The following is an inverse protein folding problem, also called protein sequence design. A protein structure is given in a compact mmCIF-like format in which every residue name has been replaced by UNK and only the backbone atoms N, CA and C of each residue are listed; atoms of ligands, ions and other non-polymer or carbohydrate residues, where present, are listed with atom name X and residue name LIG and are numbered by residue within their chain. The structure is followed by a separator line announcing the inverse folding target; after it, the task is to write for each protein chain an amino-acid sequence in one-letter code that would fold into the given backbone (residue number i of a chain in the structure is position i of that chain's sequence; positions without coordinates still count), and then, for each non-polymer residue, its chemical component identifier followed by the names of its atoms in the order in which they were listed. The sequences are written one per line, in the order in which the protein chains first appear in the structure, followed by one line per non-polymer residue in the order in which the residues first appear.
data_IF_519248098709
#
_entry.id   IF_519248098709
#
_cell.length_a   1.000
_cell.length_b   1.000
_cell.length_c   1.000
_cell.angle_alpha   90.00
_cell.angle_beta   90.00
_cell.angle_gamma   90.00
#
_symmetry.space_group_name_H-M   'P 1'
#
loop_
_entity.id
_entity.type
_entity.pdbx_description
1 polymer ?
#
# COMPACT_ATOMS: atom_id res chain seq x y z
N UNK A 1 -23.30 6.28 3.62
CA UNK A 1 -22.47 6.31 2.20
C UNK A 1 -21.06 5.57 2.25
N UNK A 2 -20.92 5.54 4.04
CA UNK A 2 -19.36 5.23 4.15
C UNK A 2 -19.14 3.68 3.83
N UNK A 3 -20.15 2.67 3.99
CA UNK A 3 -19.63 1.49 3.10
C UNK A 3 -19.35 1.37 1.51
N UNK A 4 -19.85 2.17 0.94
CA UNK A 4 -19.35 2.41 -0.67
C UNK A 4 -17.94 2.64 -0.75
N UNK A 5 -17.35 3.56 0.11
CA UNK A 5 -16.26 3.96 0.17
C UNK A 5 -15.33 3.02 0.24
N UNK A 6 -15.32 2.61 1.28
CA UNK A 6 -14.73 1.75 1.84
C UNK A 6 -14.58 0.28 0.49
N UNK A 7 -15.37 -0.17 -0.07
CA UNK A 7 -15.62 -0.88 -1.09
C UNK A 7 -14.50 -0.84 -2.45
N UNK A 8 -14.32 0.54 -2.54
CA UNK A 8 -14.16 1.53 -3.51
C UNK A 8 -12.22 0.82 -3.15
N UNK A 9 -12.22 1.88 -1.91
CA UNK A 9 -10.55 1.53 -1.77
C UNK A 9 -9.49 0.26 -1.96
N UNK A 10 -10.41 -0.94 -0.83
CA UNK A 10 -10.15 -2.43 -1.29
C UNK A 10 -10.21 -2.72 -2.36
N UNK A 11 -10.51 -2.56 -2.99
CA UNK A 11 -11.14 -3.29 -4.91
C UNK A 11 -10.13 -2.39 -5.63
N UNK A 12 -9.63 -1.24 -5.09
CA UNK A 12 -8.55 -0.81 -5.81
C UNK A 12 -7.17 -0.98 -5.59
N UNK A 13 -7.05 -1.53 -4.20
CA UNK A 13 -5.79 -2.04 -3.60
C UNK A 13 -5.60 -4.10 -4.51
N UNK A 14 -6.67 -4.34 -4.18
CA UNK A 14 -6.80 -5.88 -5.42
C UNK A 14 -6.82 -5.72 -6.78
N UNK A 15 -6.79 -5.03 -7.25
CA UNK A 15 -6.89 -4.74 -8.61
C UNK A 15 -5.28 -4.56 -9.09
N UNK A 16 -4.41 -3.60 -7.72
CA UNK A 16 -3.10 -3.72 -7.39
C UNK A 16 -2.37 -4.71 -7.43
N UNK A 17 -2.56 -5.53 -6.14
CA UNK A 17 -1.94 -6.84 -6.20
C UNK A 17 -2.33 -7.84 -6.86
N UNK A 18 -3.44 -8.03 -8.01
CA UNK A 18 -3.52 -8.45 -9.11
C UNK A 18 -2.57 -8.09 -10.64
N UNK A 19 -1.64 -7.00 -10.14
CA UNK A 19 -0.71 -6.83 -11.28
C UNK A 19 0.75 -7.73 -11.20
N UNK A 20 0.43 -8.27 -10.17
CA UNK A 20 1.41 -9.59 -10.11
C UNK A 20 0.85 -10.62 -10.77
N UNK A 21 1.77 -11.71 -11.28
CA UNK A 21 0.83 -12.76 -11.96
C UNK A 21 -0.37 -13.91 -11.38
N UNK A 22 0.79 -14.27 -10.14
CA UNK A 22 -0.03 -14.88 -8.68
C UNK A 22 -1.43 -14.41 -8.39
N UNK A 23 -1.58 -13.59 -8.52
CA UNK A 23 -3.01 -12.54 -8.18
C UNK A 23 -3.65 -12.69 -6.82
N UNK A 24 -5.17 -12.17 -6.92
CA UNK A 24 -5.86 -12.91 -5.75
C UNK A 24 -7.26 -12.27 -6.31
N UNK A 25 -8.27 -13.59 -6.53
CA UNK A 25 -9.51 -13.05 -7.00
C UNK A 25 -9.97 -12.36 -6.37
N UNK A 26 -11.02 -11.17 -6.78
CA UNK A 26 -12.23 -10.55 -6.05
C UNK A 26 -12.92 -11.48 -5.04
N UNK A 27 -13.24 -11.47 -3.60
CA UNK A 27 -14.13 -12.13 -2.75
C UNK A 27 -14.34 -11.48 -1.46
N UNK A 28 -15.31 -11.87 -0.54
CA UNK A 28 -15.43 -11.49 0.32
C UNK A 28 -14.48 -11.54 1.03
N UNK A 29 -13.87 -12.42 0.96
CA UNK A 29 -12.85 -13.28 2.12
C UNK A 29 -11.97 -12.25 2.11
N UNK A 30 -11.05 -12.06 0.75
CA UNK A 30 -10.08 -11.00 0.27
C UNK A 30 -10.43 -9.65 0.96
N UNK A 31 -11.63 -9.38 1.15
CA UNK A 31 -11.59 -8.10 1.43
C UNK A 31 -11.69 -7.54 3.10
N UNK A 32 -12.08 -9.02 3.43
CA UNK A 32 -12.17 -9.07 4.89
C UNK A 32 -10.77 -8.98 5.53
N UNK A 33 -9.93 -9.89 5.03
CA UNK A 33 -8.20 -10.05 5.24
C UNK A 33 -8.01 -8.46 4.68
N UNK A 34 -7.86 -7.97 3.91
CA UNK A 34 -7.25 -6.68 4.05
C UNK A 34 -7.80 -5.34 4.57
N UNK A 35 -9.28 -5.71 5.03
CA UNK A 35 -9.40 -4.52 6.38
C UNK A 35 -9.08 -5.09 7.29
N UNK A 36 -8.63 -6.00 7.83
CA UNK A 36 -7.80 -6.55 9.10
C UNK A 36 -5.90 -6.08 9.07
N UNK A 37 -5.70 -6.01 7.78
CA UNK A 37 -4.58 -5.84 7.57
C UNK A 37 -4.39 -3.98 7.32
N UNK A 38 -5.26 -3.32 6.78
CA UNK A 38 -5.41 -1.93 6.31
C UNK A 38 -6.69 -0.93 6.91
N UNK A 39 -6.63 -0.27 7.21
CA UNK A 39 -7.63 1.00 7.35
C UNK A 39 -8.18 1.14 5.89
N UNK A 40 -9.08 2.32 5.21
CA UNK A 40 -9.74 2.43 3.92
C UNK A 40 -8.56 3.34 3.41
N UNK A 41 -8.20 4.13 4.43
CA UNK A 41 -7.12 5.04 3.68
C UNK A 41 -5.55 4.64 3.70
N UNK A 42 -5.43 3.78 4.37
CA UNK A 42 -4.37 3.00 3.76
C UNK A 42 -4.77 2.29 2.91
N UNK A 43 -5.61 1.65 2.68
CA UNK A 43 -5.53 0.56 1.29
C UNK A 43 -5.82 1.52 -0.42
N UNK A 44 -6.55 2.74 0.30
CA UNK A 44 -6.63 3.66 -0.65
C UNK A 44 -4.64 4.13 -1.07
N UNK A 45 -3.96 4.77 0.12
CA UNK A 45 -2.76 4.57 -0.33
C UNK A 45 -1.66 3.93 -0.87
N UNK A 46 -1.92 2.82 -0.21
CA UNK A 46 -0.76 1.44 -0.61
C UNK A 46 -1.37 1.25 -2.28
N UNK A 47 -2.66 1.66 -2.58
CA UNK A 47 -2.91 0.77 -4.31
C UNK A 47 -2.78 1.82 -5.24
N UNK A 48 -2.42 2.72 -4.57
CA UNK A 48 -1.69 4.07 -5.71
C UNK A 48 -0.36 4.16 -5.66
N UNK A 49 0.40 3.39 -4.21
CA UNK A 49 2.14 2.96 -4.79
C UNK A 49 2.77 2.02 -6.14
N UNK A 50 3.98 2.04 -6.51
CA UNK A 50 4.05 1.26 -7.44
C UNK A 50 4.71 -0.46 -6.76
N UNK A 51 4.90 -0.93 -7.49
CA UNK A 51 5.25 -2.18 -7.78
C UNK A 51 6.22 -2.61 -7.41
N UNK A 52 7.00 -2.38 -7.84
CA UNK A 52 8.76 -1.91 -7.95
C UNK A 52 9.17 -1.55 -6.48
N UNK A 53 10.24 -1.49 -5.95
CA UNK A 53 10.96 -0.92 -4.90
C UNK A 53 10.90 0.59 -4.94
N UNK A 54 10.67 1.31 -4.09
CA UNK A 54 10.32 2.65 -4.19
C UNK A 54 10.82 3.70 -3.09
N UNK A 55 11.16 5.06 -4.07
CA UNK A 55 11.41 5.73 -2.46
C UNK A 55 10.81 6.58 -2.00
N UNK A 56 10.81 7.41 -0.52
CA UNK A 56 9.91 8.10 0.21
C UNK A 56 9.42 9.57 -1.22
N UNK A 57 10.76 10.29 -1.87
CA UNK A 57 10.53 10.69 -3.09
C UNK A 57 9.20 10.18 -3.74
N UNK A 58 9.38 9.48 -4.28
CA UNK A 58 8.52 8.92 -5.41
C UNK A 58 6.96 8.78 -4.15
N UNK A 59 6.82 8.00 -2.96
CA UNK A 59 5.66 8.02 -2.35
C UNK A 59 5.05 9.64 -2.14
N UNK A 60 5.75 10.83 -1.78
CA UNK A 60 5.67 12.13 -1.48
C UNK A 60 5.07 12.43 -3.12
N UNK A 61 5.57 12.54 -3.57
CA UNK A 61 5.21 12.84 -4.96
C UNK A 61 3.69 11.76 -5.54
N UNK A 62 3.12 10.84 -5.07
CA UNK A 62 2.37 9.76 -5.83
C UNK A 62 0.67 10.57 -4.89
N UNK A 63 1.34 10.80 -3.41
CA UNK A 63 0.34 11.14 -2.18
C UNK A 63 -0.22 12.68 -2.06
N UNK A 64 1.39 13.48 -3.00
CA UNK A 64 1.12 15.18 -2.90
C UNK A 64 1.09 15.35 -1.81
N UNK A 65 1.61 14.74 -0.75
CA UNK A 65 2.48 15.05 1.08
C UNK A 65 4.21 15.35 1.14
N UNK A 66 4.44 15.78 2.19
CA UNK A 66 5.68 16.66 2.36
C UNK A 66 6.43 14.92 2.92
N UNK A 67 7.79 14.44 2.49
CA UNK A 67 8.27 13.69 3.00
C UNK A 67 8.64 13.07 4.01
N UNK A 68 8.27 14.50 5.04
CA UNK A 68 8.25 13.70 6.19
C UNK A 68 7.29 12.95 6.85
N UNK A 69 5.56 13.60 6.27
CA UNK A 69 4.43 13.30 6.62
C UNK A 69 4.44 11.64 5.82
N UNK A 70 4.75 11.65 4.82
CA UNK A 70 4.98 10.56 3.71
C UNK A 70 6.48 9.49 4.44
N UNK A 71 7.10 9.08 4.66
CA UNK A 71 7.96 8.61 5.67
C UNK A 71 7.43 7.82 6.73
N UNK A 72 6.47 8.77 7.77
CA UNK A 72 5.57 8.84 8.87
C UNK A 72 4.88 7.49 8.02
N UNK A 73 3.64 7.51 7.38
CA UNK A 73 3.10 6.75 6.53
C UNK A 73 3.88 4.70 6.54
N UNK A 74 4.83 5.26 6.08
CA UNK A 74 5.76 3.93 5.01
C UNK A 74 6.03 3.55 6.30
N UNK A 75 6.50 3.87 7.29
CA UNK A 75 7.61 3.24 8.55
C UNK A 75 6.37 3.28 9.26
N UNK A 76 5.13 3.48 9.59
CA UNK A 76 4.13 2.79 10.58
C UNK A 76 3.30 1.67 9.50
N UNK A 77 3.51 1.42 8.16
CA UNK A 77 2.87 0.39 7.37
C UNK A 77 4.09 -0.86 7.63
N UNK A 78 5.43 -0.02 7.27
CA UNK A 78 6.80 -1.37 7.49
C UNK A 78 6.60 -1.82 8.98
N UNK A 79 6.86 -0.74 10.16
CA UNK A 79 6.35 -1.52 11.59
C UNK A 79 5.35 -2.26 11.86
N UNK A 80 4.34 -2.68 11.19
CA UNK A 80 3.28 -3.52 10.67
C UNK A 80 3.66 -4.51 10.36
N UNK A 81 4.51 -4.94 9.37
CA UNK A 81 5.18 -5.93 8.51
C UNK A 81 4.26 -5.77 7.16
N UNK A 82 3.71 -4.49 6.88
CA UNK A 82 2.78 -4.42 6.26
C UNK A 82 3.80 -4.34 4.76
N UNK A 83 4.87 -2.82 4.68
CA UNK A 83 5.92 -3.04 3.74
C UNK A 83 6.98 -3.67 4.46
N UNK A 84 8.01 -3.99 3.54
CA UNK A 84 9.52 -3.90 3.82
C UNK A 84 10.26 -2.73 3.59
N UNK A 85 10.58 -2.46 4.02
CA UNK A 85 12.11 -0.98 4.14
C UNK A 85 13.05 -2.39 3.91
N UNK A 86 13.90 -1.23 2.99
CA UNK A 86 15.28 -1.44 2.73
C UNK A 86 16.19 -0.07 2.89
N UNK A 87 17.50 -0.12 3.39
CA UNK A 87 18.27 1.09 3.11
C UNK A 87 19.50 0.26 2.00
N UNK A 88 20.04 1.17 0.99
CA UNK A 88 21.11 0.66 0.44
C UNK A 88 21.90 1.42 0.16
N UNK A 89 23.01 2.36 0.35
CA UNK A 89 23.95 3.15 -0.25
C UNK A 89 22.97 4.41 0.55
N UNK A 90 22.55 4.19 1.81
CA UNK A 90 22.10 5.47 2.49
C UNK A 90 20.58 5.87 1.61
N UNK A 91 19.99 5.13 0.94
CA UNK A 91 18.90 5.15 0.16
C UNK A 91 17.59 3.97 0.73
N UNK A 92 16.50 4.95 1.51
CA UNK A 92 15.59 4.31 1.99
C UNK A 92 14.76 3.69 0.81
N UNK A 93 14.62 2.35 0.51
CA UNK A 93 13.27 1.67 -0.04
C UNK A 93 12.19 1.19 0.51
N UNK A 94 11.12 1.16 0.02
CA UNK A 94 9.95 0.75 0.41
C UNK A 94 9.29 0.00 -0.54
N UNK A 95 8.49 -1.45 -0.52
CA UNK A 95 8.00 -2.70 -1.52
C UNK A 95 7.10 -3.13 -0.41
N UNK A 96 5.65 -3.22 -1.55
CA UNK A 96 4.52 -3.85 -0.45
C UNK A 96 5.35 -5.38 -1.44
N UNK A 97 5.44 -6.67 -0.47
CA UNK A 97 5.66 -7.74 -1.22
C UNK A 97 5.00 -8.35 -2.13
N UNK A 98 4.95 -9.09 -2.91
CA UNK A 98 4.29 -9.93 -3.33
C UNK A 98 3.18 -10.88 -2.36
N UNK A 99 1.93 -11.14 -3.15
CA UNK A 99 1.37 -11.60 -2.70
C UNK A 99 1.93 -13.06 -2.84
#
# INVERSE_FOLDING_TARGET
MSHMVGKSAYKKLEKRLNRYPQGAPPSETLYKILSILFNEKEAELVSQLPIKPFTINTASRIWKLNKVNTEKVLDELAGRAILLDSEHKGIKKYVLPPP
#
